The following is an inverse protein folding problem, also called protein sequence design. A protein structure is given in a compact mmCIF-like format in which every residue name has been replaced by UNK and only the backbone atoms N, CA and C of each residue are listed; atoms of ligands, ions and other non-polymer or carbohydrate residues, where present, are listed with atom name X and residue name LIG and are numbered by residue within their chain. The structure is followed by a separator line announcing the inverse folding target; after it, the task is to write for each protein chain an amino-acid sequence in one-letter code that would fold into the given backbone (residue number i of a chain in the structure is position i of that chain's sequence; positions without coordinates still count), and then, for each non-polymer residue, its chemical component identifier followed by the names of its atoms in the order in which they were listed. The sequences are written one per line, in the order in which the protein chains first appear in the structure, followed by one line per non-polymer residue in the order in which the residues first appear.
data_IF_031413981394
#
_entry.id   IF_031413981394
#
_cell.length_a   1.000
_cell.length_b   1.000
_cell.length_c   1.000
_cell.angle_alpha   90.00
_cell.angle_beta   90.00
_cell.angle_gamma   90.00
#
_symmetry.space_group_name_H-M   'P 1'
#
loop_
_entity.id
_entity.type
_entity.pdbx_description
1 polymer ?
#
# COMPACT_ATOMS: atom_id res chain seq x y z
N UNK A 1 19.41 22.89 -10.25
CA UNK A 1 19.78 21.69 -10.69
C UNK A 1 19.71 21.41 -12.47
N UNK A 2 20.81 20.58 -12.25
CA UNK A 2 20.81 20.56 -14.31
C UNK A 2 19.77 19.26 -14.34
N UNK A 3 18.99 19.53 -15.51
CA UNK A 3 17.81 18.96 -16.24
C UNK A 3 18.97 17.48 -16.27
N UNK A 4 18.16 16.12 -16.64
CA UNK A 4 18.72 15.20 -16.89
C UNK A 4 18.77 15.08 -18.04
N UNK A 5 18.24 15.93 -19.17
CA UNK A 5 17.93 15.99 -20.30
C UNK A 5 19.18 17.30 -21.19
N UNK A 6 19.95 17.43 -19.99
CA UNK A 6 20.84 18.19 -20.14
C UNK A 6 22.54 17.90 -20.25
N UNK A 7 22.13 15.91 -19.72
CA UNK A 7 23.94 15.67 -19.48
C UNK A 7 24.06 15.68 -20.31
N UNK A 8 25.53 15.74 -20.80
CA UNK A 8 26.30 15.32 -21.93
C UNK A 8 25.94 13.69 -22.46
N UNK A 9 25.84 13.26 -24.15
CA UNK A 9 25.95 12.30 -24.50
C UNK A 9 26.61 11.31 -24.20
N UNK A 10 26.29 10.01 -23.59
CA UNK A 10 27.27 8.96 -23.35
C UNK A 10 27.24 8.35 -24.43
N UNK A 11 28.64 7.70 -24.84
CA UNK A 11 28.50 6.54 -25.39
C UNK A 11 30.02 5.58 -24.60
N UNK A 12 29.30 4.02 -24.37
CA UNK A 12 29.87 3.05 -23.22
C UNK A 12 31.30 2.12 -24.32
N UNK A 13 30.97 2.04 -26.00
CA UNK A 13 31.80 1.48 -26.62
C UNK A 13 31.09 2.26 -27.64
N UNK A 14 32.42 2.48 -28.95
CA UNK A 14 32.40 3.23 -30.06
C UNK A 14 31.74 2.04 -30.96
N UNK A 15 30.78 2.84 -31.82
CA UNK A 15 29.82 1.78 -32.62
C UNK A 15 30.47 2.64 -33.87
N UNK A 16 31.78 3.09 -33.86
CA UNK A 16 31.91 3.11 -35.79
C UNK A 16 32.43 2.00 -36.38
N UNK A 17 31.31 2.03 -37.31
CA UNK A 17 32.28 0.60 -38.29
C UNK A 17 33.38 0.76 -38.61
N UNK A 18 33.68 2.61 -39.08
CA UNK A 18 35.24 2.65 -39.54
C UNK A 18 36.68 1.87 -38.76
N UNK A 19 35.81 2.74 -37.77
CA UNK A 19 36.92 2.35 -36.33
C UNK A 19 37.23 0.88 -36.17
N UNK A 20 36.20 0.12 -36.41
CA UNK A 20 36.05 -1.49 -35.88
C UNK A 20 37.34 -2.29 -36.92
N UNK A 21 36.64 -1.62 -38.66
CA UNK A 21 37.07 -2.14 -39.61
C UNK A 21 38.25 -2.44 -39.97
N UNK A 22 38.98 -0.33 -39.26
CA UNK A 22 40.39 -0.07 -39.52
C UNK A 22 40.89 -1.32 -38.23
N UNK A 23 40.88 -1.26 -37.10
CA UNK A 23 41.09 -1.71 -35.88
C UNK A 23 41.29 -3.50 -36.29
N UNK A 24 40.29 -3.91 -36.59
CA UNK A 24 40.40 -5.48 -37.27
C UNK A 24 41.40 -5.80 -38.21
N UNK A 25 41.49 -5.02 -39.54
CA UNK A 25 42.50 -4.77 -40.29
C UNK A 25 44.19 -4.92 -39.92
N UNK A 26 44.02 -3.99 -38.76
CA UNK A 26 45.26 -3.58 -38.32
C UNK A 26 45.99 -4.28 -38.04
N UNK A 27 44.97 -5.15 -36.70
CA UNK A 27 45.52 -6.00 -35.90
C UNK A 27 46.05 -7.61 -36.90
N UNK A 28 44.99 -7.91 -37.78
CA UNK A 28 45.62 -8.68 -38.60
C UNK A 28 46.73 -8.64 -39.50
N UNK A 29 47.20 -7.25 -40.20
CA UNK A 29 47.89 -7.24 -40.86
C UNK A 29 49.40 -6.91 -39.63
N UNK A 30 49.32 -6.45 -38.60
CA UNK A 30 50.29 -7.04 -37.72
C UNK A 30 50.73 -8.31 -37.61
N UNK A 31 49.62 -9.09 -37.31
CA UNK A 31 49.73 -10.65 -36.69
C UNK A 31 50.50 -11.49 -37.63
N UNK A 32 49.78 -10.99 -39.02
CA UNK A 32 50.18 -12.38 -39.99
C UNK A 32 51.42 -11.00 -41.06
N UNK A 33 51.98 -10.35 -40.60
CA UNK A 33 52.84 -9.80 -41.67
C UNK A 33 52.90 -9.29 -43.13
N UNK A 34 51.15 -9.31 -43.32
CA UNK A 34 50.70 -9.34 -44.68
C UNK A 34 49.99 -7.75 -44.52
N UNK A 35 50.53 -6.76 -45.74
CA UNK A 35 49.34 -5.96 -45.79
C UNK A 35 48.34 -6.43 -46.89
N UNK A 36 46.84 -6.27 -46.41
CA UNK A 36 46.04 -6.59 -47.36
C UNK A 36 45.53 -5.39 -48.16
N UNK A 37 45.36 -5.75 -49.84
CA UNK A 37 44.91 -5.15 -50.52
C UNK A 37 43.23 -4.69 -50.40
N UNK A 38 42.47 -3.57 -50.99
CA UNK A 38 41.42 -3.73 -51.16
C UNK A 38 40.32 -4.55 -51.73
N UNK A 39 41.23 -5.25 -52.71
CA UNK A 39 40.07 -6.42 -53.23
C UNK A 39 40.38 -7.72 -52.90
N UNK A 40 41.37 -8.01 -51.70
CA UNK A 40 41.40 -9.12 -51.04
C UNK A 40 40.68 -9.83 -50.35
N UNK A 41 40.47 -11.25 -50.82
CA UNK A 41 39.06 -12.15 -50.25
C UNK A 41 39.35 -12.48 -48.63
N UNK A 42 40.34 -11.76 -48.04
CA UNK A 42 40.56 -12.10 -46.07
C UNK A 42 39.93 -10.35 -45.83
N UNK A 43 40.25 -8.80 -47.13
CA UNK A 43 39.49 -8.19 -45.96
C UNK A 43 38.41 -8.26 -46.34
N UNK A 44 37.73 -9.22 -47.23
CA UNK A 44 35.97 -9.09 -47.19
C UNK A 44 35.61 -9.54 -46.02
N UNK A 45 36.49 -11.11 -45.64
CA UNK A 45 35.86 -11.61 -45.00
C UNK A 45 36.05 -10.97 -43.60
N UNK A 46 37.06 -10.43 -42.88
CA UNK A 46 37.33 -9.30 -41.62
C UNK A 46 36.13 -8.40 -41.77
N UNK A 47 35.79 -7.56 -42.31
CA UNK A 47 34.83 -7.21 -43.02
C UNK A 47 33.51 -7.19 -42.40
N UNK A 48 33.08 -8.77 -42.79
CA UNK A 48 31.95 -9.54 -42.22
C UNK A 48 32.00 -9.92 -40.71
N UNK A 49 32.96 -10.18 -40.06
CA UNK A 49 33.22 -9.61 -38.93
C UNK A 49 33.02 -8.59 -38.47
N UNK A 50 33.72 -7.47 -38.71
CA UNK A 50 33.50 -6.08 -38.04
C UNK A 50 31.81 -5.83 -37.98
N UNK A 51 31.37 -5.65 -39.49
CA UNK A 51 29.86 -5.51 -39.27
C UNK A 51 29.37 -6.51 -37.84
N UNK A 52 29.75 -7.71 -37.62
CA UNK A 52 28.96 -8.14 -36.36
C UNK A 52 29.63 -7.90 -35.31
N UNK A 53 30.81 -7.29 -35.04
CA UNK A 53 31.28 -6.82 -34.27
C UNK A 53 30.60 -5.36 -33.67
N UNK A 54 30.49 -4.42 -34.78
CA UNK A 54 29.86 -3.12 -34.76
C UNK A 54 27.97 -3.55 -33.70
N UNK A 55 27.53 -4.63 -34.49
CA UNK A 55 26.00 -4.91 -34.23
C UNK A 55 26.21 -5.09 -32.82
N UNK A 56 27.34 -5.92 -32.46
CA UNK A 56 27.20 -6.44 -30.81
C UNK A 56 27.73 -4.77 -29.96
N UNK A 57 28.70 -4.13 -30.67
CA UNK A 57 29.14 -2.90 -29.65
C UNK A 57 27.44 -2.10 -29.84
N UNK A 58 27.12 -1.89 -30.80
CA UNK A 58 25.17 -1.28 -30.49
C UNK A 58 24.61 -2.06 -29.70
N UNK A 59 24.78 -3.16 -29.28
CA UNK A 59 23.50 -3.55 -28.51
C UNK A 59 24.38 -3.83 -26.88
N UNK A 60 25.67 -3.71 -26.86
CA UNK A 60 26.08 -3.26 -25.39
C UNK A 60 25.83 -1.90 -25.48
N UNK A 61 25.85 -1.16 -25.86
CA UNK A 61 25.68 0.45 -25.82
C UNK A 61 24.68 0.55 -25.35
N UNK A 62 23.62 -0.04 -25.88
CA UNK A 62 21.99 0.23 -25.61
C UNK A 62 21.42 -0.41 -24.24
N UNK A 63 22.48 -1.46 -24.39
CA UNK A 63 22.12 -2.16 -22.86
C UNK A 63 22.75 -1.81 -21.71
N UNK A 64 23.69 -0.86 -22.47
CA UNK A 64 24.41 -0.23 -21.11
C UNK A 64 23.43 1.01 -20.66
N UNK A 65 23.08 2.20 -21.96
CA UNK A 65 22.14 2.86 -21.87
C UNK A 65 21.44 2.56 -21.08
N UNK A 66 20.01 1.10 -21.15
CA UNK A 66 19.34 1.08 -20.29
C UNK A 66 19.30 1.27 -18.57
N UNK A 67 20.94 0.75 -18.27
CA UNK A 67 20.82 0.95 -16.81
C UNK A 67 20.88 2.68 -15.75
N UNK A 68 20.65 3.37 -16.66
CA UNK A 68 20.87 5.06 -16.58
C UNK A 68 19.65 5.26 -16.71
N UNK A 69 19.04 6.14 -15.64
CA UNK A 69 17.82 6.69 -15.45
C UNK A 69 17.57 7.64 -16.68
N UNK A 70 18.26 8.34 -16.87
CA UNK A 70 18.03 9.23 -18.12
C UNK A 70 17.91 8.50 -19.78
N UNK A 71 18.10 7.58 -19.63
CA UNK A 71 17.94 6.44 -21.27
C UNK A 71 17.13 5.32 -20.95
N UNK A 72 16.86 4.63 -19.97
CA UNK A 72 15.98 3.55 -19.61
C UNK A 72 14.69 4.04 -20.40
N UNK A 73 14.08 2.93 -20.95
CA UNK A 73 12.82 2.83 -21.93
C UNK A 73 11.72 1.32 -21.13
N UNK A 74 10.54 1.44 -20.70
CA UNK A 74 9.91 0.51 -20.87
C UNK A 74 10.31 -0.30 -19.10
N UNK A 75 10.24 -1.71 -20.07
CA UNK A 75 11.11 -2.53 -18.30
C UNK A 75 12.16 -2.71 -17.79
N UNK A 76 13.34 -1.21 -18.37
CA UNK A 76 14.24 -0.96 -17.54
C UNK A 76 14.17 -0.09 -17.01
N UNK A 77 13.15 0.64 -17.19
CA UNK A 77 12.67 2.08 -16.51
C UNK A 77 12.29 2.04 -15.40
N UNK A 78 11.40 0.24 -15.53
CA UNK A 78 10.35 0.14 -14.71
C UNK A 78 11.59 -0.34 -13.29
N UNK A 79 12.02 -1.10 -13.56
CA UNK A 79 13.49 -2.09 -12.87
C UNK A 79 14.13 -0.57 -12.09
N UNK A 80 14.39 0.16 -12.44
CA UNK A 80 14.97 1.51 -11.45
C UNK A 80 13.93 2.28 -10.77
N UNK A 81 12.99 2.40 -11.12
CA UNK A 81 12.14 2.96 -10.48
C UNK A 81 11.59 1.91 -9.17
N UNK A 82 11.59 0.66 -9.42
CA UNK A 82 11.65 -0.11 -8.10
C UNK A 82 12.34 0.00 -6.98
N UNK A 83 13.76 0.56 -7.26
CA UNK A 83 14.61 0.87 -6.22
C UNK A 83 14.50 1.88 -5.19
N UNK A 84 13.81 2.49 -5.76
CA UNK A 84 13.45 4.01 -5.39
C UNK A 84 11.45 4.03 -4.55
N UNK A 85 11.21 3.05 -4.87
CA UNK A 85 9.78 2.58 -4.18
C UNK A 85 8.79 3.23 -5.02
N UNK A 86 8.90 4.00 -6.11
CA UNK A 86 8.05 4.28 -7.42
C UNK A 86 7.79 3.20 -8.78
N UNK A 87 6.70 2.88 -8.02
CA UNK A 87 5.91 2.13 -9.67
C UNK A 87 5.31 2.82 -10.61
N UNK A 88 5.31 2.42 -11.56
CA UNK A 88 4.68 3.21 -12.85
C UNK A 88 2.98 2.93 -12.62
N UNK A 89 2.07 4.38 -12.78
CA UNK A 89 1.03 4.31 -12.52
C UNK A 89 -0.31 3.79 -13.65
N UNK A 90 -0.65 2.93 -12.84
CA UNK A 90 -1.40 1.51 -14.37
C UNK A 90 -2.50 2.43 -15.07
N UNK A 91 -2.73 2.53 -15.84
CA UNK A 91 -3.89 2.51 -16.80
C UNK A 91 -5.67 2.71 -15.92
N UNK A 92 -6.49 3.92 -16.18
CA UNK A 92 -7.63 4.09 -15.16
C UNK A 92 -8.23 4.26 -16.31
N UNK A 93 -9.77 3.68 -15.58
CA UNK A 93 -10.64 3.43 -16.40
C UNK A 93 -11.31 4.56 -15.96
N UNK A 94 -12.02 5.26 -17.24
CA UNK A 94 -13.30 6.50 -17.06
C UNK A 94 -14.57 6.15 -16.25
N UNK A 95 -15.02 7.26 -15.25
CA UNK A 95 -16.00 6.92 -14.60
C UNK A 95 -17.05 8.12 -15.21
N UNK A 96 -18.24 7.39 -15.11
CA UNK A 96 -19.35 8.64 -14.83
C UNK A 96 -20.71 8.02 -13.97
N UNK A 97 -21.52 8.99 -13.62
CA UNK A 97 -23.08 8.44 -12.73
C UNK A 97 -23.69 8.08 -13.56
N UNK A 98 -24.53 6.84 -13.52
CA UNK A 98 -25.50 6.57 -14.71
C UNK A 98 -26.70 6.85 -13.33
N UNK A 99 -27.95 7.13 -14.06
CA UNK A 99 -29.01 6.79 -13.39
C UNK A 99 -29.94 5.92 -14.26
N UNK A 100 -30.37 5.50 -13.25
CA UNK A 100 -31.58 4.30 -13.83
C UNK A 100 -32.65 4.43 -13.28
N UNK A 101 -33.74 4.40 -14.10
CA UNK A 101 -35.33 4.62 -14.04
C UNK A 101 -36.65 2.93 -14.47
N UNK A 102 -36.96 3.40 -13.30
CA UNK A 102 -38.04 1.71 -13.60
C UNK A 102 -39.05 2.37 -13.82
N UNK A 103 -39.64 1.67 -14.85
CA UNK A 103 -41.58 1.41 -15.42
C UNK A 103 -41.87 2.00 -14.36
N UNK A 104 -42.13 1.20 -13.25
CA UNK A 104 -43.03 1.85 -12.42
C UNK A 104 -42.49 1.41 -10.77
N UNK A 105 -43.14 2.00 -9.77
CA UNK A 105 -42.57 2.02 -8.31
C UNK A 105 -42.62 0.41 -7.69
N UNK A 106 -41.23 0.05 -7.39
CA UNK A 106 -41.76 -1.36 -6.66
C UNK A 106 -42.13 -1.64 -5.19
N UNK A 107 -42.95 -2.54 -5.05
CA UNK A 107 -43.41 -2.54 -3.51
C UNK A 107 -42.44 -3.53 -2.34
N UNK A 108 -41.02 -3.89 -3.29
CA UNK A 108 -39.96 -3.82 -2.55
C UNK A 108 -38.61 -3.39 -3.04
N UNK A 109 -38.03 -3.33 -2.28
CA UNK A 109 -36.34 -2.95 -2.66
C UNK A 109 -35.59 -3.76 -4.12
N UNK A 110 -35.34 -3.10 -4.98
CA UNK A 110 -34.95 -4.19 -5.74
C UNK A 110 -33.35 -4.07 -5.90
N UNK A 111 -32.19 -4.59 -6.55
CA UNK A 111 -30.70 -4.44 -6.44
C UNK A 111 -30.91 -4.19 -8.10
N UNK A 112 -29.80 -3.39 -7.94
CA UNK A 112 -28.70 -3.30 -9.14
C UNK A 112 -27.37 -3.68 -9.18
N UNK A 113 -27.27 -5.30 -9.67
CA UNK A 113 -25.96 -5.88 -9.44
C UNK A 113 -24.75 -5.07 -9.79
N UNK A 114 -23.39 -4.79 -9.07
CA UNK A 114 -22.24 -4.64 -9.27
C UNK A 114 -22.19 -5.33 -11.06
N UNK A 115 -21.08 -4.58 -11.76
CA UNK A 115 -20.69 -4.81 -12.96
C UNK A 115 -22.39 -4.90 -13.82
N UNK A 116 -23.63 -4.12 -13.76
CA UNK A 116 -24.53 -4.29 -15.14
C UNK A 116 -23.71 -3.02 -16.00
N UNK A 117 -23.82 -3.47 -17.06
CA UNK A 117 -23.71 -3.44 -18.55
C UNK A 117 -24.39 -1.87 -18.71
N UNK A 118 -24.09 -0.85 -19.27
CA UNK A 118 -24.34 0.34 -20.24
C UNK A 118 -23.56 0.59 -21.33
N UNK A 119 -23.90 0.91 -22.47
CA UNK A 119 -23.25 1.34 -23.83
C UNK A 119 -23.73 2.24 -24.33
N UNK A 120 -22.60 3.12 -24.89
CA UNK A 120 -23.44 4.43 -26.02
C UNK A 120 -23.29 4.20 -27.28
N UNK A 121 -22.56 3.30 -27.40
CA UNK A 121 -22.60 2.57 -28.90
C UNK A 121 -22.85 1.02 -29.64
N UNK A 122 -22.29 0.50 -28.07
CA UNK A 122 -22.51 -0.99 -28.45
C UNK A 122 -21.00 -1.62 -28.50
N UNK A 123 -20.04 -0.81 -28.86
CA UNK A 123 -18.45 -0.93 -28.53
C UNK A 123 -17.76 -1.03 -27.20
N UNK A 124 -17.83 0.46 -26.56
CA UNK A 124 -17.84 0.77 -24.89
C UNK A 124 -18.60 0.32 -24.19
N UNK A 125 -18.66 -0.18 -23.18
CA UNK A 125 -19.29 -0.45 -21.91
C UNK A 125 -18.92 0.07 -20.51
N UNK A 126 -19.51 0.57 -20.16
CA UNK A 126 -19.68 1.13 -18.57
C UNK A 126 -20.52 0.02 -17.70
N UNK A 127 -19.48 -0.27 -16.57
CA UNK A 127 -20.15 -1.59 -15.66
C UNK A 127 -20.31 -1.04 -14.35
N UNK A 128 -21.15 -1.07 -13.48
CA UNK A 128 -21.44 -0.54 -12.22
C UNK A 128 -20.50 -0.66 -11.49
N UNK A 129 -19.93 0.13 -10.29
CA UNK A 129 -18.81 -0.32 -9.60
C UNK A 129 -19.51 -1.10 -8.62
N UNK A 130 -20.30 -0.62 -7.43
CA UNK A 130 -21.22 -1.11 -6.60
C UNK A 130 -22.13 -1.99 -6.87
N UNK A 131 -22.97 -2.55 -5.97
CA UNK A 131 -24.60 -3.19 -5.63
C UNK A 131 -25.15 -2.71 -4.92
N UNK A 132 -26.03 -1.27 -5.83
CA UNK A 132 -26.88 -1.17 -5.48
C UNK A 132 -28.37 -1.11 -5.40
N UNK A 133 -29.00 -0.64 -4.16
CA UNK A 133 -30.46 -1.27 -4.18
C UNK A 133 -31.25 0.08 -3.62
N UNK A 134 -32.28 -0.12 -5.16
CA UNK A 134 -33.51 1.28 -4.53
C UNK A 134 -34.32 0.90 -4.29
N UNK A 135 -34.64 1.54 -2.79
CA UNK A 135 -35.82 1.69 -2.14
C UNK A 135 -37.08 1.31 -2.39
N UNK A 136 -37.54 0.59 -2.12
CA UNK A 136 -39.39 0.29 -1.95
C UNK A 136 -40.12 2.06 -2.22
N UNK A 137 -40.67 1.77 -3.54
CA UNK A 137 -41.08 3.39 -3.68
C UNK A 137 -41.16 3.92 -4.56
N UNK A 138 -39.48 3.89 -4.91
CA UNK A 138 -38.53 5.29 -5.29
C UNK A 138 -38.63 4.64 -6.76
N UNK A 139 -38.46 5.29 -7.88
CA UNK A 139 -38.79 5.16 -9.36
C UNK A 139 -37.13 5.53 -10.04
N UNK A 140 -36.13 6.08 -9.64
CA UNK A 140 -35.11 6.58 -9.78
C UNK A 140 -33.88 5.93 -8.90
N UNK A 141 -32.28 5.39 -9.52
CA UNK A 141 -31.69 5.71 -8.56
C UNK A 141 -30.59 6.00 -9.46
N UNK A 142 -28.93 6.20 -9.04
CA UNK A 142 -27.95 6.93 -9.43
C UNK A 142 -26.67 5.92 -8.79
N UNK A 143 -25.87 5.50 -9.92
CA UNK A 143 -25.09 4.56 -9.33
C UNK A 143 -23.81 4.89 -10.20
N UNK A 144 -22.40 4.90 -9.53
CA UNK A 144 -21.56 4.93 -9.97
C UNK A 144 -20.68 3.91 -11.29
N UNK A 145 -20.59 4.21 -12.27
CA UNK A 145 -20.06 3.58 -13.57
C UNK A 145 -18.43 3.38 -13.77
N UNK A 146 -18.38 2.62 -14.07
CA UNK A 146 -16.46 2.57 -15.00
C UNK A 146 -16.67 2.32 -16.19
N UNK A 147 -15.86 2.67 -17.09
CA UNK A 147 -15.53 1.99 -18.48
C UNK A 147 -14.25 0.50 -17.93
N UNK A 148 -15.30 -0.30 -18.73
CA UNK A 148 -14.86 -1.95 -18.42
C UNK A 148 -13.33 -1.98 -19.41
N UNK A 149 -12.48 -0.76 -20.15
CA UNK A 149 -11.35 -0.66 -21.13
C UNK A 149 -11.04 0.42 -20.36
N UNK A 150 -9.66 0.35 -19.21
CA UNK A 150 -9.09 1.35 -18.29
C UNK A 150 -8.53 1.84 -20.30
N UNK A 151 -8.22 3.28 -19.66
CA UNK A 151 -7.63 4.00 -20.89
C UNK A 151 -8.33 4.92 -20.69
N UNK A 152 -8.13 6.41 -21.98
CA UNK A 152 -8.21 7.78 -22.48
C UNK A 152 -9.84 7.37 -23.12
N UNK A 153 -9.81 5.73 -23.80
CA UNK A 153 -11.05 5.67 -24.82
C UNK A 153 -12.63 5.75 -23.88
N UNK A 154 -12.50 5.88 -22.74
CA UNK A 154 -13.74 6.32 -22.02
C UNK A 154 -14.09 7.31 -22.15
N UNK A 155 -12.97 8.51 -21.79
CA UNK A 155 -13.59 9.76 -21.68
C UNK A 155 -14.64 10.52 -22.79
N UNK A 156 -15.28 11.57 -22.23
CA UNK A 156 -16.05 12.41 -23.25
C UNK A 156 -16.97 12.09 -23.88
N UNK A 157 -18.12 11.02 -23.50
CA UNK A 157 -19.17 11.09 -23.66
C UNK A 157 -19.82 11.71 -22.58
N UNK A 158 -20.81 12.76 -23.52
CA UNK A 158 -22.04 13.65 -22.83
C UNK A 158 -22.87 12.82 -21.93
N UNK A 159 -23.70 13.92 -21.32
CA UNK A 159 -24.54 13.76 -20.60
C UNK A 159 -25.65 13.32 -21.53
N UNK A 160 -26.46 11.72 -20.93
CA UNK A 160 -27.49 11.39 -21.76
C UNK A 160 -26.83 10.43 -23.07
N UNK A 161 -25.33 10.31 -23.35
CA UNK A 161 -25.11 9.45 -23.92
C UNK A 161 -24.96 7.82 -24.05
N UNK A 162 -24.74 7.97 -22.86
CA UNK A 162 -24.17 6.22 -22.57
C UNK A 162 -25.62 5.82 -21.50
N UNK A 163 -26.32 4.80 -22.98
CA UNK A 163 -27.95 5.22 -22.30
C UNK A 163 -28.62 3.18 -23.07
N UNK A 164 -27.74 3.01 -23.59
CA UNK A 164 -28.40 1.51 -24.32
C UNK A 164 -27.99 0.69 -22.98
N UNK A 165 -29.23 -0.20 -22.36
CA UNK A 165 -28.46 -1.31 -21.41
C UNK A 165 -28.42 -2.70 -22.01
N UNK A 166 -27.19 -2.99 -21.46
CA UNK A 166 -26.95 -4.22 -22.15
C UNK A 166 -27.38 -5.61 -21.45
N UNK A 167 -27.16 -5.24 -19.90
CA UNK A 167 -27.86 -6.54 -19.34
C UNK A 167 -29.22 -5.89 -18.66
N UNK A 168 -29.85 -6.70 -19.23
CA UNK A 168 -31.72 -6.46 -19.30
C UNK A 168 -32.03 -6.43 -17.30
N UNK A 169 -32.68 -5.36 -17.01
CA UNK A 169 -32.86 -5.70 -15.66
C UNK A 169 -34.63 -5.85 -15.58
N UNK A 170 -35.11 -6.79 -14.95
CA UNK A 170 -37.11 -6.48 -15.31
C UNK A 170 -37.49 -5.01 -15.41
N UNK A 171 -36.74 -4.84 -14.28
CA UNK A 171 -37.85 -2.95 -13.56
C UNK A 171 -37.63 -1.89 -14.63
N UNK A 172 -36.24 -2.36 -15.24
CA UNK A 172 -35.54 -1.19 -15.68
C UNK A 172 -36.16 -0.40 -16.56
N UNK A 173 -37.03 0.34 -16.91
CA UNK A 173 -37.36 1.28 -18.47
C UNK A 173 -35.92 2.29 -19.23
N UNK A 174 -35.10 2.51 -18.59
CA UNK A 174 -34.00 3.52 -19.06
C UNK A 174 -33.14 3.69 -18.19
N UNK A 175 -32.13 3.70 -18.71
CA UNK A 175 -30.83 4.44 -18.02
C UNK A 175 -29.88 5.17 -19.05
N UNK A 176 -29.43 6.65 -18.26
CA UNK A 176 -28.61 7.10 -19.09
C UNK A 176 -27.62 7.94 -18.18
N UNK A 177 -26.05 8.56 -18.22
CA UNK A 177 -25.31 9.00 -17.84
C UNK A 177 -26.09 10.29 -17.66
N UNK A 178 -25.33 11.08 -16.50
CA UNK A 178 -25.78 12.33 -15.98
C UNK A 178 -24.94 13.12 -15.46
N UNK A 179 -23.51 12.55 -15.91
CA UNK A 179 -22.43 13.33 -15.85
C UNK A 179 -21.53 13.09 -17.22
N UNK A 180 -20.84 13.88 -17.40
CA UNK A 180 -19.71 13.23 -18.59
C UNK A 180 -18.56 12.48 -17.76
N UNK A 181 -18.19 11.19 -18.87
CA UNK A 181 -17.63 10.49 -18.59
C UNK A 181 -16.13 11.05 -18.40
N UNK A 182 -15.10 10.54 -17.39
CA UNK A 182 -14.15 11.58 -17.53
C UNK A 182 -12.65 10.45 -16.24
N UNK A 183 -11.88 11.00 -16.63
CA UNK A 183 -11.01 10.11 -15.23
C UNK A 183 -10.25 9.04 -16.26
N UNK A 184 -10.72 8.83 -17.55
CA UNK A 184 -9.46 7.61 -17.89
C UNK A 184 -8.41 8.34 -18.35
N UNK A 185 -7.11 7.45 -17.67
CA UNK A 185 -5.79 7.70 -18.41
C UNK A 185 -5.31 6.19 -18.73
N UNK A 186 -4.82 6.57 -19.78
CA UNK A 186 -3.85 5.62 -20.32
C UNK A 186 -2.66 5.26 -19.21
N UNK A 187 -2.22 3.88 -19.36
CA UNK A 187 -0.72 4.05 -18.33
C UNK A 187 0.57 5.03 -18.52
N UNK A 188 1.13 5.30 -17.49
CA UNK A 188 2.19 6.77 -17.33
C UNK A 188 3.35 6.11 -18.36
N UNK A 189 3.50 7.71 -18.87
CA UNK A 189 4.91 7.44 -20.48
C UNK A 189 6.19 7.73 -19.05
N UNK A 190 6.93 7.25 -20.25
CA UNK A 190 7.98 6.66 -19.70
C UNK A 190 8.82 8.55 -19.33
N UNK A 191 8.63 9.66 -19.97
CA UNK A 191 8.90 10.57 -19.51
C UNK A 191 8.43 11.36 -18.06
N UNK A 192 7.35 10.92 -17.75
CA UNK A 192 6.43 11.81 -16.76
C UNK A 192 6.93 10.66 -15.61
N UNK A 193 7.25 9.25 -15.75
CA UNK A 193 7.55 7.90 -14.99
C UNK A 193 9.15 8.78 -14.57
N UNK A 194 9.98 8.72 -15.36
CA UNK A 194 11.01 9.19 -15.23
C UNK A 194 11.74 10.51 -14.13
N UNK A 195 10.61 11.13 -14.39
CA UNK A 195 10.91 12.80 -13.82
C UNK A 195 10.05 12.32 -12.35
N UNK A 196 9.18 11.33 -12.46
CA UNK A 196 8.66 11.12 -11.18
C UNK A 196 9.78 9.99 -9.89
N UNK A 197 10.41 9.19 -10.40
CA UNK A 197 11.34 8.65 -10.39
C UNK A 197 12.49 9.33 -10.04
N UNK A 198 13.09 10.50 -10.60
CA UNK A 198 14.19 11.66 -10.17
C UNK A 198 13.68 12.66 -8.97
N UNK A 199 12.16 12.47 -8.87
CA UNK A 199 11.74 13.57 -7.53
C UNK A 199 11.36 12.33 -6.64
N UNK A 200 11.73 11.13 -6.55
CA UNK A 200 11.67 9.76 -5.74
C UNK A 200 12.45 9.81 -4.25
N UNK A 201 13.35 10.68 -4.53
CA UNK A 201 14.30 10.90 -3.59
C UNK A 201 13.91 11.77 -1.98
N UNK A 202 13.64 12.88 -3.04
CA UNK A 202 12.95 14.12 -2.18
C UNK A 202 12.29 13.97 -1.47
N UNK A 203 11.17 12.37 -1.41
CA UNK A 203 9.69 11.65 -0.59
C UNK A 203 10.53 11.18 0.65
N UNK A 204 11.92 10.81 0.69
CA UNK A 204 12.13 10.14 1.70
C UNK A 204 12.40 11.42 2.29
N UNK A 205 11.79 11.49 3.31
CA UNK A 205 11.49 12.53 4.34
C UNK A 205 12.90 12.22 5.14
N UNK A 206 13.50 13.50 5.27
CA UNK A 206 15.30 14.19 5.76
C UNK A 206 14.74 14.90 7.05
N UNK A 207 13.02 14.99 7.35
CA UNK A 207 12.74 15.62 8.38
C UNK A 207 12.77 14.95 9.43
N UNK A 208 12.96 13.78 9.72
CA UNK A 208 12.95 12.52 10.66
C UNK A 208 11.07 12.71 10.89
N UNK A 209 10.44 11.75 9.67
CA UNK A 209 9.21 11.06 9.99
C UNK A 209 9.08 10.42 11.30
N UNK A 210 8.05 10.21 11.57
CA UNK A 210 7.53 9.66 12.49
C UNK A 210 8.01 7.92 12.39
N UNK A 211 7.91 7.78 11.30
CA UNK A 211 8.28 6.03 11.63
C UNK A 211 10.07 5.98 10.98
N UNK A 212 10.54 7.36 11.11
CA UNK A 212 12.12 7.15 11.34
C UNK A 212 12.51 6.59 12.34
N UNK A 213 11.89 7.73 13.38
CA UNK A 213 12.50 7.31 14.75
C UNK A 213 12.12 5.93 15.07
N UNK A 214 10.91 5.57 14.99
CA UNK A 214 10.46 4.10 15.28
C UNK A 214 11.27 3.18 14.62
N UNK A 215 11.96 2.93 13.71
CA UNK A 215 12.36 2.18 13.56
C UNK A 215 13.84 2.70 14.02
N UNK A 216 14.84 3.58 14.15
CA UNK A 216 16.09 3.90 14.93
C UNK A 216 15.99 3.62 16.03
N UNK A 217 14.61 3.40 17.14
CA UNK A 217 14.42 3.12 18.59
C UNK A 217 14.58 1.59 18.51
N UNK A 218 13.06 0.97 17.31
CA UNK A 218 13.33 -0.17 17.33
C UNK A 218 14.62 -1.32 17.03
N UNK A 219 15.56 -0.75 16.83
CA UNK A 219 17.23 -1.13 16.82
C UNK A 219 17.73 -1.07 17.32
N UNK A 220 17.44 -0.50 18.48
CA UNK A 220 17.82 -0.22 19.80
C UNK A 220 18.43 -1.36 20.71
N UNK A 221 17.27 -2.21 20.97
CA UNK A 221 17.29 -3.45 21.52
C UNK A 221 15.81 -4.18 20.89
N UNK A 222 16.19 -5.56 21.00
CA UNK A 222 15.91 -6.80 19.77
C UNK A 222 14.00 -6.77 20.92
N UNK A 223 14.23 -6.75 22.41
CA UNK A 223 12.55 -7.09 23.28
C UNK A 223 11.88 -5.62 22.52
N UNK A 224 11.80 -4.31 21.71
CA UNK A 224 11.50 -3.36 21.99
C UNK A 224 9.89 -3.60 20.81
N UNK A 225 9.02 -4.12 20.95
CA UNK A 225 7.60 -4.36 20.02
C UNK A 225 6.81 -3.01 19.46
N UNK A 226 6.46 -2.20 20.48
CA UNK A 226 6.08 -0.35 19.85
C UNK A 226 6.38 -0.07 20.70
N UNK A 227 6.44 1.32 19.81
CA UNK A 227 7.17 3.17 20.16
C UNK A 227 6.23 3.86 20.11
N UNK A 228 6.02 4.56 21.05
CA UNK A 228 5.08 5.79 20.42
C UNK A 228 5.67 7.13 20.00
N UNK A 229 5.39 7.52 19.31
CA UNK A 229 6.70 9.03 18.72
C UNK A 229 5.52 10.48 18.73
N UNK A 230 5.50 10.86 19.19
CA UNK A 230 4.78 12.55 19.30
C UNK A 230 5.49 13.68 19.81
N UNK A 231 4.74 14.50 19.11
CA UNK A 231 5.85 15.96 19.52
C UNK A 231 4.70 17.04 20.29
N UNK A 232 5.19 17.18 21.75
CA UNK A 232 4.12 17.85 22.44
C UNK A 232 4.29 19.45 21.99
N UNK A 233 5.53 19.94 21.61
CA UNK A 233 5.80 21.45 21.49
C UNK A 233 6.57 21.25 19.92
N UNK A 234 6.44 22.13 19.19
CA UNK A 234 7.11 22.53 18.33
C UNK A 234 8.83 22.27 18.38
N UNK A 235 9.17 21.38 17.39
CA UNK A 235 10.85 21.18 17.31
C UNK A 235 11.45 20.19 18.78
N UNK A 236 10.42 19.59 19.65
CA UNK A 236 10.01 18.52 20.41
C UNK A 236 9.93 17.27 20.13
N UNK A 237 10.37 16.04 20.06
CA UNK A 237 9.95 15.08 19.89
C UNK A 237 10.26 13.85 20.99
N UNK A 238 8.89 13.22 21.19
CA UNK A 238 8.96 12.32 22.44
C UNK A 238 8.89 11.08 21.76
N UNK A 239 9.41 10.61 22.17
CA UNK A 239 10.16 8.47 21.78
C UNK A 239 9.42 8.02 23.52
N UNK A 240 8.62 6.75 23.28
CA UNK A 240 8.39 6.24 24.46
C UNK A 240 8.53 4.45 23.91
N UNK A 241 9.46 4.00 24.01
CA UNK A 241 9.38 2.53 23.77
C UNK A 241 8.60 1.55 24.87
N UNK A 242 8.36 0.82 24.07
CA UNK A 242 7.35 -0.28 25.10
C UNK A 242 7.65 -2.10 24.63
N UNK A 243 7.99 -2.18 25.61
CA UNK A 243 8.54 -3.83 25.64
C UNK A 243 7.95 -5.01 25.20
N UNK A 244 8.01 -6.13 25.03
CA UNK A 244 7.38 -7.69 25.00
C UNK A 244 6.45 -7.26 26.07
N UNK A 245 5.51 -8.45 25.52
CA UNK A 245 4.36 -8.08 26.87
C UNK A 245 3.99 -7.53 28.02
N UNK A 246 4.14 -6.35 27.18
CA UNK A 246 3.87 -5.04 28.04
C UNK A 246 4.91 -4.62 28.77
N UNK A 247 5.63 -4.83 29.30
CA UNK A 247 7.16 -4.57 29.97
C UNK A 247 7.56 -2.82 30.11
N UNK A 248 7.91 -2.08 30.57
CA UNK A 248 8.13 -0.98 30.72
C UNK A 248 9.98 -1.11 30.74
N UNK A 249 10.42 -0.65 29.48
CA UNK A 249 11.96 -0.48 29.73
C UNK A 249 12.87 0.28 30.90
N UNK A 250 13.51 -0.38 31.05
CA UNK A 250 14.82 0.24 31.92
C UNK A 250 14.87 1.24 31.31
N UNK A 251 16.02 1.97 32.63
CA UNK A 251 17.12 3.20 32.21
C UNK A 251 17.68 2.78 31.27
N UNK A 252 18.50 1.56 31.07
CA UNK A 252 19.75 1.24 30.53
C UNK A 252 18.59 1.11 28.59
N UNK A 253 17.63 0.69 28.80
CA UNK A 253 17.30 0.62 27.21
C UNK A 253 16.83 2.05 26.72
N UNK A 254 15.87 2.59 27.66
CA UNK A 254 15.85 4.33 27.47
C UNK A 254 16.86 5.27 27.03
N UNK A 255 18.27 4.27 27.28
CA UNK A 255 19.76 5.39 27.23
C UNK A 255 20.27 4.50 26.15
N UNK A 256 19.65 3.44 25.94
CA UNK A 256 20.45 2.81 24.55
C UNK A 256 19.62 3.64 23.36
N UNK A 257 18.46 3.55 23.50
CA UNK A 257 17.33 4.00 22.33
C UNK A 257 17.61 5.83 22.20
N UNK A 258 17.55 6.58 23.22
CA UNK A 258 18.60 8.12 23.28
C UNK A 258 19.64 8.15 22.83
N UNK A 259 20.97 7.05 22.70
CA UNK A 259 21.86 7.41 22.04
C UNK A 259 21.34 7.02 20.24
N UNK A 260 20.79 6.33 20.16
CA UNK A 260 20.57 6.17 18.48
C UNK A 260 20.00 7.44 17.86
N UNK A 261 18.57 7.79 18.86
CA UNK A 261 17.71 8.45 18.38
C UNK A 261 18.10 9.92 18.19
N UNK A 262 19.21 10.49 19.30
CA UNK A 262 19.95 11.22 19.18
C UNK A 262 21.40 11.60 18.36
N UNK A 263 21.90 10.57 17.64
CA UNK A 263 23.05 10.89 16.93
C UNK A 263 22.77 12.30 16.05
N UNK A 264 24.39 12.78 15.44
CA UNK A 264 24.59 13.89 14.75
C UNK A 264 23.66 13.39 13.27
N UNK A 265 23.91 11.97 12.88
CA UNK A 265 23.68 11.71 11.44
C UNK A 265 21.98 11.09 11.77
N UNK A 266 21.26 10.74 12.18
CA UNK A 266 19.82 10.32 12.37
C UNK A 266 19.03 11.39 13.02
N UNK A 267 19.08 12.15 13.89
CA UNK A 267 18.55 13.58 14.24
C UNK A 267 18.43 14.83 13.83
N UNK A 268 17.54 15.06 12.96
CA UNK A 268 17.41 16.62 12.44
C UNK A 268 17.77 17.57 13.26
N UNK A 269 18.11 18.58 12.71
CA UNK A 269 19.35 19.71 13.52
C UNK A 269 17.78 20.60 14.22
N UNK A 270 17.14 20.67 14.41
CA UNK A 270 15.50 21.40 14.70
C UNK A 270 14.95 20.49 16.17
N UNK A 271 15.45 19.06 15.89
CA UNK A 271 14.80 18.31 16.92
C UNK A 271 15.20 18.17 18.41
N UNK A 272 14.56 18.04 19.34
CA UNK A 272 14.81 18.05 20.57
C UNK A 272 14.40 16.76 21.02
N UNK A 273 15.21 15.60 20.99
CA UNK A 273 14.64 14.01 21.36
C UNK A 273 15.07 14.11 22.13
N UNK A 274 13.69 13.34 23.06
CA UNK A 274 13.35 13.22 24.37
C UNK A 274 13.11 11.30 24.66
N UNK A 275 14.16 10.66 25.37
CA UNK A 275 13.29 9.35 25.62
C UNK A 275 12.78 8.89 26.59
N UNK A 276 11.77 8.54 27.10
CA UNK A 276 10.66 8.51 28.08
C UNK A 276 9.93 7.43 28.57
N UNK A 277 10.04 6.47 29.61
CA UNK A 277 9.18 5.36 30.02
C UNK A 277 7.75 5.68 29.37
N UNK A 278 6.69 4.99 29.01
CA UNK A 278 5.45 4.59 29.00
C UNK A 278 4.71 5.06 30.28
N UNK A 279 4.09 5.89 30.38
CA UNK A 279 3.11 5.96 31.37
C UNK A 279 1.83 4.96 31.32
N UNK A 280 1.94 4.07 32.73
CA UNK A 280 1.17 3.12 33.12
C UNK A 280 -0.31 3.24 33.70
N UNK A 281 -1.18 3.37 33.25
CA UNK A 281 -2.64 3.35 33.14
C UNK A 281 -3.47 1.63 33.73
N UNK A 282 -3.40 1.99 35.05
CA UNK A 282 -3.85 0.63 35.61
C UNK A 282 -5.35 0.30 35.68
N UNK A 283 -5.69 -0.50 35.21
CA UNK A 283 -7.30 -1.19 35.27
C UNK A 283 -7.88 -2.09 36.01
N UNK A 284 -9.00 -2.87 35.84
CA UNK A 284 -9.51 -4.23 36.77
C UNK A 284 -10.29 -4.43 35.69
N UNK A 285 -10.11 -5.93 35.83
CA UNK A 285 -11.37 -6.50 34.79
C UNK A 285 -12.36 -7.27 35.62
N UNK A 286 -13.13 -6.98 35.49
CA UNK A 286 -14.43 -7.56 36.91
C UNK A 286 -15.71 -8.18 36.13
N UNK A 287 -15.88 -9.29 35.91
CA UNK A 287 -16.76 -9.25 34.58
C UNK A 287 -17.29 -10.63 35.41
N UNK A 288 -19.16 -10.92 35.00
CA UNK A 288 -19.78 -12.22 35.31
C UNK A 288 -20.76 -12.64 33.81
N UNK A 289 -20.44 -13.81 33.86
CA UNK A 289 -20.92 -14.35 32.27
C UNK A 289 -21.80 -15.65 32.73
N UNK A 290 -22.57 -16.00 32.34
CA UNK A 290 -23.66 -16.83 32.22
C UNK A 290 -23.66 -18.06 30.49
N UNK A 291 -24.18 -19.48 30.83
CA UNK A 291 -23.72 -19.84 29.36
C UNK A 291 -24.84 -20.27 29.24
N UNK A 292 -25.48 -20.82 27.93
CA UNK A 292 -26.59 -21.11 27.10
C UNK A 292 -27.20 -22.47 28.22
N UNK A 293 -28.61 -22.72 28.54
CA UNK A 293 -29.00 -23.94 28.79
C UNK A 293 -28.47 -25.47 28.40
N UNK A 294 -28.73 -25.07 26.46
CA UNK A 294 -28.41 -25.83 25.07
C UNK A 294 -27.05 -26.07 25.45
N UNK A 295 -26.11 -25.50 26.33
CA UNK A 295 -24.87 -25.79 26.09
C UNK A 295 -24.16 -26.33 27.22
N UNK A 296 -24.95 -26.97 28.50
CA UNK A 296 -24.86 -27.16 29.64
C UNK A 296 -24.11 -28.15 29.86
N UNK A 297 -23.60 -29.32 28.73
CA UNK A 297 -22.95 -30.50 28.80
C UNK A 297 -21.35 -29.99 28.36
N UNK A 298 -20.68 -28.55 28.02
CA UNK A 298 -19.70 -27.84 27.40
C UNK A 298 -19.26 -26.94 28.39
N UNK A 299 -19.83 -26.75 29.51
CA UNK A 299 -19.63 -25.82 30.46
C UNK A 299 -18.16 -25.30 31.00
N UNK A 300 -17.59 -26.61 31.15
CA UNK A 300 -16.25 -26.64 31.72
C UNK A 300 -15.21 -26.64 30.43
N UNK A 301 -15.73 -26.87 29.09
CA UNK A 301 -14.64 -26.16 28.14
C UNK A 301 -15.30 -24.79 27.68
N UNK A 302 -16.59 -24.45 28.10
CA UNK A 302 -16.71 -22.85 28.04
C UNK A 302 -16.11 -22.00 29.40
N UNK A 303 -16.10 -22.65 30.35
CA UNK A 303 -15.11 -21.98 31.48
C UNK A 303 -13.84 -21.50 31.26
N UNK A 304 -13.12 -23.12 30.72
CA UNK A 304 -11.51 -22.74 30.05
C UNK A 304 -11.31 -21.69 28.93
N UNK A 305 -12.24 -21.96 27.72
CA UNK A 305 -12.40 -20.99 27.03
C UNK A 305 -12.27 -19.21 27.38
N UNK A 306 -13.45 -18.95 28.17
CA UNK A 306 -13.47 -17.62 29.01
C UNK A 306 -12.09 -16.73 29.84
N UNK A 307 -11.55 -17.98 30.63
CA UNK A 307 -10.67 -17.39 31.26
C UNK A 307 -9.08 -16.97 30.12
N UNK A 308 -9.24 -18.13 29.01
CA UNK A 308 -8.36 -17.78 28.19
C UNK A 308 -8.50 -16.64 27.36
N UNK A 309 -10.11 -16.55 27.00
CA UNK A 309 -10.12 -15.12 26.01
C UNK A 309 -10.00 -14.06 27.03
N UNK A 310 -10.11 -13.98 28.39
CA UNK A 310 -9.79 -12.86 29.38
C UNK A 310 -8.07 -12.90 29.27
N UNK A 311 -7.69 -14.10 29.39
CA UNK A 311 -6.15 -13.76 29.69
C UNK A 311 -5.42 -12.93 27.71
N UNK A 312 -5.79 -13.66 27.02
CA UNK A 312 -5.84 -13.38 25.88
C UNK A 312 -6.30 -11.64 25.44
N UNK A 313 -7.06 -11.22 25.92
CA UNK A 313 -7.55 -10.20 25.78
C UNK A 313 -6.61 -9.14 26.91
N UNK A 314 -6.27 -9.13 28.46
CA UNK A 314 -5.13 -8.86 29.16
C UNK A 314 -3.53 -8.72 28.26
N UNK A 315 -3.69 -9.79 27.60
CA UNK A 315 -1.98 -9.39 26.79
C UNK A 315 -2.37 -8.67 25.46
N UNK A 316 -3.59 -8.90 24.91
CA UNK A 316 -3.44 -7.63 24.07
C UNK A 316 -3.58 -6.41 24.52
N UNK A 317 -4.58 -5.74 25.53
CA UNK A 317 -4.76 -4.76 25.95
C UNK A 317 -2.78 -4.16 26.18
N UNK A 318 -2.26 -4.97 26.51
CA UNK A 318 -0.90 -4.24 27.07
C UNK A 318 0.10 -4.53 25.76
N UNK A 319 0.06 -5.01 25.14
CA UNK A 319 1.17 -5.05 23.96
C UNK A 319 1.13 -4.01 22.71
N UNK A 320 0.56 -2.95 22.94
CA UNK A 320 0.69 -1.99 22.23
C UNK A 320 0.23 -0.70 22.96
N UNK A 321 1.08 0.91 22.87
CA UNK A 321 0.88 2.00 23.42
C UNK A 321 -0.44 2.97 22.79
N UNK A 322 -1.21 3.46 23.46
CA UNK A 322 -2.04 4.27 23.04
C UNK A 322 -3.47 3.32 22.73
N UNK A 323 -3.76 1.80 23.24
CA UNK A 323 -4.56 1.20 23.31
C UNK A 323 -6.17 1.82 24.10
N UNK A 324 -7.00 2.34 23.29
CA UNK A 324 -8.34 2.71 24.63
C UNK A 324 -8.18 1.19 25.29
N UNK A 325 -9.27 1.58 26.59
CA UNK A 325 -9.39 0.30 27.05
C UNK A 325 -10.78 -0.20 26.91
N UNK A 326 -11.42 -0.63 26.17
CA UNK A 326 -12.74 -0.85 25.98
C UNK A 326 -13.57 -1.96 25.82
N UNK A 327 -14.27 -2.06 26.57
CA UNK A 327 -15.48 -3.12 27.13
C UNK A 327 -16.06 -4.10 26.07
N UNK A 328 -16.30 -3.31 25.09
CA UNK A 328 -17.44 -3.83 23.92
C UNK A 328 -16.02 -5.66 23.39
N UNK A 329 -14.57 -4.97 23.36
CA UNK A 329 -13.77 -6.01 22.70
C UNK A 329 -13.52 -6.68 23.83
N UNK A 330 -13.48 -6.74 25.25
CA UNK A 330 -13.56 -8.12 26.04
C UNK A 330 -14.88 -8.55 25.81
N UNK A 331 -16.48 -8.45 25.80
CA UNK A 331 -17.69 -8.56 25.67
C UNK A 331 -17.67 -9.82 24.47
N UNK A 332 -17.28 -9.19 23.48
CA UNK A 332 -16.86 -9.52 21.98
C UNK A 332 -15.74 -11.52 21.90
N UNK A 333 -14.61 -11.35 22.73
CA UNK A 333 -13.83 -12.45 22.97
C UNK A 333 -14.96 -13.20 24.18
N UNK A 334 -15.04 -13.06 24.67
CA UNK A 334 -15.78 -13.69 26.37
C UNK A 334 -17.03 -14.90 25.32
N UNK A 335 -18.14 -14.01 24.54
CA UNK A 335 -19.20 -14.51 23.61
C UNK A 335 -18.36 -15.14 22.41
N UNK A 336 -16.96 -14.87 22.04
CA UNK A 336 -17.21 -16.04 21.09
C UNK A 336 -16.38 -17.15 21.75
N UNK A 337 -15.76 -17.09 23.12
CA UNK A 337 -15.43 -18.53 23.58
C UNK A 337 -16.58 -18.80 24.17
N UNK A 338 -17.75 -18.87 24.13
CA UNK A 338 -19.10 -19.84 24.16
C UNK A 338 -20.07 -18.93 25.40
N UNK A 339 -19.94 -17.84 26.14
CA UNK A 339 -20.76 -17.29 26.60
C UNK A 339 -21.93 -16.68 26.17
N UNK A 340 -23.06 -16.57 26.76
CA UNK A 340 -24.71 -16.49 26.07
C UNK A 340 -24.62 -14.92 26.27
N UNK A 341 -24.43 -14.40 27.37
CA UNK A 341 -24.67 -13.25 28.19
C UNK A 341 -23.20 -12.90 29.09
N UNK A 342 -22.75 -11.50 29.22
CA UNK A 342 -21.57 -10.84 29.57
C UNK A 342 -21.80 -9.68 30.36
N UNK A 343 -22.22 -9.27 31.61
CA UNK A 343 -22.30 -8.62 32.65
C UNK A 343 -20.80 -7.95 33.28
N UNK A 344 -20.03 -7.38 32.31
CA UNK A 344 -18.69 -5.97 32.94
C UNK A 344 -19.18 -5.41 33.50
N UNK A 345 -18.96 -5.06 35.02
CA UNK A 345 -18.90 -4.29 35.92
C UNK A 345 -17.54 -3.64 35.40
N UNK A 346 -16.20 -3.97 34.99
CA UNK A 346 -15.00 -3.09 34.73
C UNK A 346 -13.92 -4.20 34.06
N UNK A 347 -13.38 -3.29 32.79
CA UNK A 347 -13.51 -2.02 32.46
C UNK A 347 -14.31 -0.98 31.91
N UNK A 348 -14.57 -0.15 32.58
CA UNK A 348 -15.31 1.27 31.84
C UNK A 348 -14.31 1.89 30.38
N UNK A 349 -15.00 2.02 29.42
CA UNK A 349 -14.56 2.54 28.15
C UNK A 349 -13.61 3.93 28.41
N UNK A 350 -12.49 3.92 28.36
CA UNK A 350 -11.12 4.55 28.61
C UNK A 350 -10.67 4.87 27.77
N UNK A 351 -10.44 6.38 27.20
CA UNK A 351 -9.53 6.64 26.48
C UNK A 351 -8.03 6.88 26.67
N UNK A 352 -7.02 6.19 26.14
CA UNK A 352 -5.92 6.32 26.26
C UNK A 352 -4.64 6.70 25.39
N UNK A 353 -3.82 7.67 26.20
CA UNK A 353 -2.92 8.90 25.26
C UNK A 353 -2.18 7.86 24.83
N UNK A 354 -1.61 7.86 23.70
CA UNK A 354 -0.39 7.45 22.87
C UNK A 354 0.94 7.02 23.62
N UNK A 355 1.62 8.05 24.91
CA UNK A 355 1.91 8.24 25.25
C UNK A 355 2.11 7.45 26.71
N UNK A 356 0.66 6.58 26.67
CA UNK A 356 0.15 5.53 27.83
C UNK A 356 0.14 4.14 27.35
N UNK A 357 0.37 3.10 28.34
CA UNK A 357 0.12 1.51 28.45
C UNK A 357 -0.67 1.24 29.09
N UNK A 358 -1.86 0.60 29.32
CA UNK A 358 -2.72 0.00 30.14
C UNK A 358 -2.44 -1.46 30.60
N UNK A 359 -2.30 -1.26 31.57
CA UNK A 359 -1.63 -2.45 32.57
C UNK A 359 -3.24 -2.98 33.23
N UNK A 360 -3.34 -4.43 33.05
CA UNK A 360 -4.38 -5.03 34.38
C UNK A 360 -4.03 -5.07 35.57
N UNK A 361 -4.50 -4.72 36.30
CA UNK A 361 -4.43 -4.85 37.97
C UNK A 361 -5.18 -6.17 38.12
N UNK A 362 -6.26 -5.91 39.12
CA UNK A 362 -7.10 -7.17 39.58
C UNK A 362 -8.03 -7.87 38.40
N UNK A 363 -7.96 -9.22 37.74
CA UNK A 363 -8.88 -9.73 37.04
C UNK A 363 -9.24 -10.98 37.88
N UNK A 364 -10.75 -10.45 37.74
CA UNK A 364 -11.71 -11.26 38.25
C UNK A 364 -13.09 -11.82 37.65
N UNK A 365 -13.00 -12.64 37.09
CA UNK A 365 -14.06 -13.48 36.24
C UNK A 365 -15.06 -14.80 36.88
N UNK A 366 -16.21 -14.41 36.79
CA UNK A 366 -17.35 -15.33 37.35
C UNK A 366 -18.40 -16.14 36.29
N UNK A 367 -18.37 -17.07 37.07
CA UNK A 367 -19.98 -17.99 36.44
C UNK A 367 -21.06 -17.91 36.75
N UNK A 368 -21.74 -16.74 36.14
CA UNK A 368 -23.00 -16.75 36.84
C UNK A 368 -24.38 -17.90 37.02
N UNK A 369 -23.95 -18.94 35.70
CA UNK A 369 -24.90 -19.81 36.13
C UNK A 369 -25.49 -20.41 34.39
N UNK A 370 -26.32 -21.14 34.30
CA UNK A 370 -26.88 -21.76 33.35
C UNK A 370 -28.36 -20.58 33.05
N UNK A 371 -28.55 -20.06 31.56
CA UNK A 371 -29.69 -19.57 31.41
C UNK A 371 -30.74 -19.78 29.70
N UNK A 372 -31.65 -19.94 29.93
CA UNK A 372 -32.71 -20.58 29.33
C UNK A 372 -32.90 -19.01 28.36
N UNK A 373 -33.35 -19.24 27.03
CA UNK A 373 -33.61 -17.79 25.93
C UNK A 373 -34.56 -17.13 26.30
#
# INVERSE_FOLDING_TARGET
MSSLKNLPEIEFVSTDVTEIEENIITVYESLSGRKLAPGDPVRLFLQAIAAIIAQQRALINYAAKQNLLAYAEGVYLDHIGALVRTERLPAKAAQTTLRFILSSPQPQAVVIPAGTRVTPDGEIFFATVDATTVPAGATQIDVLAECTTPGTIGNGWLVGQINKLVDPLPWIQKVENITSSSGGMDEEDDESYRERIRGAPESFSVAGPEEGYRYWAKTAHQSIVDVSITSPAPGQVEIRPLLENGEIPSQEILDAVAAICNDKKIRPLTDQVLVLAPEVVNYNVELTYYVALENASMVTSIQEAVTKAVDDYVGWQKSRLGRDINPSELIARVMAAGAKRVEVISPVFTQIAPTQVAIAGIVSVQYGGLEDD
#
